data_IF_507711606427
#
_entry.id   IF_507711606427
#
_cell.length_a   1.000
_cell.length_b   1.000
_cell.length_c   1.000
_cell.angle_alpha   90.00
_cell.angle_beta   90.00
_cell.angle_gamma   90.00
#
_symmetry.space_group_name_H-M   'P 1'
#
loop_
_entity.id
_entity.type
_entity.pdbx_description
1 polymer ?
#
# COMPACT_ATOMS: atom_id res chain seq x y z
N UNK A 1 -2.28 7.88 20.12
CA UNK A 1 -3.69 7.57 19.30
C UNK A 1 -3.97 6.22 19.43
N UNK A 2 -5.15 6.15 20.20
CA UNK A 2 -6.19 5.27 20.46
C UNK A 2 -6.28 4.78 18.64
N UNK A 3 -5.82 3.81 18.17
CA UNK A 3 -6.89 2.95 16.73
C UNK A 3 -8.20 2.92 17.48
N UNK A 4 -9.12 3.82 17.32
CA UNK A 4 -10.24 3.42 17.69
C UNK A 4 -10.87 1.90 17.17
N UNK A 5 -11.40 0.85 17.67
CA UNK A 5 -11.90 -0.26 17.38
C UNK A 5 -13.44 0.72 17.02
N UNK A 6 -13.56 0.45 15.26
CA UNK A 6 -14.69 0.59 14.77
C UNK A 6 -15.68 -0.34 14.75
N UNK A 7 -16.85 0.17 14.56
CA UNK A 7 -18.02 -0.98 14.20
C UNK A 7 -17.78 -1.61 13.08
N UNK A 8 -18.04 -2.70 12.98
CA UNK A 8 -17.79 -3.55 11.62
C UNK A 8 -18.23 -2.64 9.97
N UNK A 9 -19.48 -2.28 10.63
CA UNK A 9 -20.17 -1.61 9.61
C UNK A 9 -19.60 -0.30 8.91
N UNK A 10 -18.79 0.61 9.94
CA UNK A 10 -17.62 1.31 9.63
C UNK A 10 -16.78 1.38 9.75
N UNK A 11 -15.94 -0.05 9.84
CA UNK A 11 -14.83 -0.73 9.33
C UNK A 11 -14.97 -0.91 7.65
N UNK A 12 -15.69 -1.94 7.45
CA UNK A 12 -16.17 -1.82 5.86
C UNK A 12 -16.55 -1.00 5.10
N UNK A 13 -17.30 0.73 5.33
CA UNK A 13 -17.11 1.85 4.67
C UNK A 13 -15.69 2.31 4.42
N UNK A 14 -15.26 2.60 5.56
CA UNK A 14 -13.48 3.24 5.19
C UNK A 14 -12.41 2.16 4.87
N UNK A 15 -12.59 0.67 4.44
CA UNK A 15 -12.20 0.21 3.22
C UNK A 15 -12.31 0.21 1.88
N UNK A 16 -13.73 0.44 2.06
CA UNK A 16 -14.30 0.84 0.42
C UNK A 16 -13.78 2.19 0.51
N UNK A 17 -14.06 3.35 1.33
CA UNK A 17 -13.72 4.34 0.82
C UNK A 17 -12.16 4.51 0.56
N UNK A 18 -10.70 4.28 1.23
CA UNK A 18 -9.44 4.37 1.22
C UNK A 18 -9.05 3.74 -0.11
N UNK A 19 -10.03 2.36 -0.88
CA UNK A 19 -9.70 1.89 -1.87
C UNK A 19 -9.86 2.81 -3.23
N UNK A 20 -10.93 3.28 -3.13
CA UNK A 20 -11.95 4.34 -4.17
C UNK A 20 -10.79 5.45 -4.22
N UNK A 21 -10.08 5.86 -2.83
CA UNK A 21 -9.50 7.12 -3.40
C UNK A 21 -8.45 7.08 -4.44
N UNK A 22 -7.81 5.67 -3.93
CA UNK A 22 -6.34 5.03 -4.45
C UNK A 22 -6.84 4.43 -5.82
N UNK A 23 -7.91 4.39 -6.38
CA UNK A 23 -8.67 3.54 -7.58
C UNK A 23 -8.91 5.07 -8.01
N UNK A 24 -9.21 6.26 -7.24
CA UNK A 24 -9.33 7.36 -8.24
C UNK A 24 -8.16 8.17 -9.13
N UNK A 25 -7.19 7.56 -8.86
CA UNK A 25 -5.51 8.13 -9.74
C UNK A 25 -5.16 7.33 -10.56
N UNK A 26 -6.17 6.07 -10.67
CA UNK A 26 -5.66 5.07 -11.53
C UNK A 26 -5.36 5.35 -12.95
N UNK A 27 -3.90 5.54 -13.49
CA UNK A 27 -3.68 6.11 -14.67
C UNK A 27 -3.50 7.61 -14.40
N UNK A 28 -3.75 7.92 -13.02
CA UNK A 28 -3.67 9.75 -13.33
C UNK A 28 -2.38 10.53 -12.80
N UNK A 29 -1.98 9.96 -12.01
CA UNK A 29 -0.69 10.15 -11.72
C UNK A 29 0.70 10.11 -12.11
N UNK A 30 1.52 11.64 -12.48
CA UNK A 30 2.90 11.35 -12.88
C UNK A 30 3.68 10.51 -11.53
N UNK A 31 4.76 9.63 -11.87
CA UNK A 31 5.60 9.06 -11.15
C UNK A 31 6.63 9.94 -10.32
N UNK A 32 6.74 11.09 -8.95
CA UNK A 32 7.80 11.02 -8.95
C UNK A 32 7.99 10.93 -7.13
N UNK A 33 9.56 11.14 -7.28
CA UNK A 33 9.90 10.83 -5.80
C UNK A 33 10.72 12.30 -4.97
N UNK A 34 10.49 13.52 -6.07
CA UNK A 34 10.80 14.67 -5.45
C UNK A 34 10.26 15.17 -4.18
N UNK A 35 10.60 15.73 -3.17
CA UNK A 35 10.19 15.82 -2.03
C UNK A 35 8.86 16.48 -1.64
N UNK A 36 8.52 17.73 -2.75
CA UNK A 36 7.71 18.48 -2.58
C UNK A 36 6.20 17.61 -3.99
N UNK A 37 6.81 17.33 -4.84
CA UNK A 37 5.89 17.01 -5.92
C UNK A 37 5.42 15.72 -5.65
N UNK A 38 6.22 14.66 -4.56
CA UNK A 38 5.04 13.30 -4.11
C UNK A 38 4.09 13.64 -3.21
N UNK A 39 4.19 14.72 -2.82
CA UNK A 39 2.66 14.84 -2.07
C UNK A 39 1.79 15.38 -2.65
N UNK A 40 1.84 15.94 -4.17
CA UNK A 40 0.81 16.42 -4.41
C UNK A 40 -0.43 15.82 -5.51
N UNK A 41 -0.71 14.68 -4.86
CA UNK A 41 -1.05 13.57 -5.21
C UNK A 41 -2.60 14.52 -5.81
N UNK A 42 -3.42 15.18 -5.52
CA UNK A 42 -4.61 15.27 -6.44
C UNK A 42 -4.12 16.41 -7.23
N UNK A 43 -2.93 16.79 -7.44
CA UNK A 43 -2.71 17.35 -8.88
C UNK A 43 -2.33 16.60 -10.05
N UNK A 44 -2.11 15.38 -9.68
CA UNK A 44 -1.30 14.21 -10.26
C UNK A 44 -0.04 13.62 -10.47
N UNK A 45 0.08 13.89 -9.09
CA UNK A 45 1.46 13.33 -9.16
C UNK A 45 2.02 13.01 -7.58
N UNK A 46 2.71 11.57 -7.31
CA UNK A 46 3.12 10.91 -6.20
C UNK A 46 4.21 9.68 -6.34
N UNK A 47 4.56 9.07 -5.57
CA UNK A 47 5.26 8.09 -5.38
C UNK A 47 4.19 6.79 -4.85
N UNK A 48 4.80 5.47 -4.97
CA UNK A 48 3.97 4.42 -4.25
C UNK A 48 3.19 4.91 -2.65
N UNK A 49 3.88 5.40 -2.01
CA UNK A 49 3.91 5.31 -0.69
C UNK A 49 3.13 6.97 -0.16
N UNK A 50 3.76 7.42 -0.98
CA UNK A 50 2.79 9.24 -1.02
C UNK A 50 1.29 8.50 -1.66
N UNK A 51 1.08 7.90 -2.73
CA UNK A 51 -0.15 7.70 -2.95
C UNK A 51 -0.95 7.02 -2.00
N UNK A 52 -0.32 6.00 -1.01
CA UNK A 52 -1.45 5.55 -0.23
C UNK A 52 -1.39 6.49 1.09
N UNK A 53 -0.38 6.90 1.65
CA UNK A 53 -0.41 8.05 2.76
C UNK A 53 -1.51 8.91 2.48
N UNK A 54 -1.73 9.63 1.12
CA UNK A 54 -2.81 10.81 0.47
C UNK A 54 -3.96 9.71 1.04
N UNK A 55 -4.34 8.56 0.63
CA UNK A 55 -5.43 8.04 0.61
C UNK A 55 -6.13 7.58 2.30
N UNK A 56 -4.84 7.25 3.05
CA UNK A 56 -5.19 6.81 4.38
C UNK A 56 -5.47 8.48 5.04
N UNK A 57 -4.67 9.69 5.20
CA UNK A 57 -4.88 11.01 5.66
C UNK A 57 -6.28 11.54 4.91
N UNK A 58 -6.80 10.82 3.81
CA UNK A 58 -8.62 11.36 3.80
C UNK A 58 -9.40 10.73 4.39
N UNK A 59 -9.05 9.41 5.02
CA UNK A 59 -9.77 8.82 5.98
C UNK A 59 -9.68 9.18 7.36
N UNK A 60 -9.19 10.12 7.65
CA UNK A 60 -8.13 10.23 9.25
C UNK A 60 -7.07 9.74 9.64
N UNK A 61 -6.44 9.21 9.21
CA UNK A 61 -5.21 8.10 9.63
C UNK A 61 -4.36 8.28 9.39
N UNK A 62 -2.94 8.72 9.40
CA UNK A 62 -1.37 8.43 9.60
C UNK A 62 -1.19 7.34 9.62
N UNK A 63 -0.85 7.09 8.46
CA UNK A 63 0.43 5.72 8.21
C UNK A 63 1.61 5.98 8.04
N UNK A 64 2.19 6.94 8.03
CA UNK A 64 3.72 7.21 7.31
C UNK A 64 4.09 7.50 6.32
N UNK A 65 5.32 8.93 6.36
CA UNK A 65 5.26 9.48 5.02
C UNK A 65 5.92 8.42 3.72
N UNK A 66 6.74 7.67 4.29
CA UNK A 66 7.47 6.59 3.04
C UNK A 66 7.64 4.72 3.65
N UNK A 67 8.01 4.24 2.83
CA UNK A 67 7.48 2.65 3.28
C UNK A 67 8.55 2.05 4.53
N UNK A 68 9.73 2.95 5.16
CA UNK A 68 9.92 3.28 5.93
C UNK A 68 9.21 2.90 7.28
N UNK A 69 7.97 3.66 7.20
CA UNK A 69 7.69 4.50 8.18
C UNK A 69 6.26 3.88 8.32
N UNK A 70 5.76 2.94 7.15
CA UNK A 70 4.32 2.62 7.11
C UNK A 70 4.80 1.13 7.75
N UNK A 71 5.81 0.42 7.47
CA UNK A 71 5.68 -0.92 7.74
C UNK A 71 6.16 -1.30 9.40
N UNK A 72 6.45 -0.15 9.59
CA UNK A 72 6.34 -0.14 11.06
C UNK A 72 5.03 0.41 11.92
N UNK A 73 4.37 0.67 11.38
CA UNK A 73 2.99 0.81 11.93
C UNK A 73 1.96 -0.23 10.91
N UNK A 74 1.22 -0.28 11.64
CA UNK A 74 -0.22 -1.27 12.21
C UNK A 74 0.25 -2.56 12.29
N UNK A 75 -0.90 -3.71 11.82
CA UNK A 75 -0.47 -4.89 12.18
C UNK A 75 0.23 -5.75 11.28
N UNK A 76 0.67 -6.82 11.56
CA UNK A 76 1.28 -8.12 10.22
C UNK A 76 0.24 -8.89 10.51
N UNK A 77 -0.32 -8.98 9.04
CA UNK A 77 -1.38 -10.05 8.65
C UNK A 77 -0.89 -11.34 8.25
N UNK A 78 0.57 -11.33 7.43
CA UNK A 78 1.01 -12.06 6.40
C UNK A 78 2.61 -11.64 6.56
N UNK A 79 3.54 -12.50 6.84
CA UNK A 79 4.97 -12.39 7.09
C UNK A 79 5.67 -13.38 6.76
N UNK A 80 6.66 -13.39 5.85
CA UNK A 80 7.48 -14.73 6.21
C UNK A 80 7.07 -15.83 4.55
N UNK A 81 5.93 -15.21 3.80
CA UNK A 81 5.77 -15.96 3.14
C UNK A 81 6.11 -16.00 1.49
N UNK A 82 6.15 -16.22 0.56
CA UNK A 82 6.60 -15.97 -0.44
C UNK A 82 5.13 -15.14 -1.15
N UNK A 83 3.78 -15.58 -1.07
CA UNK A 83 3.50 -14.53 -1.97
C UNK A 83 1.78 -14.63 -0.56
N UNK A 84 1.00 -13.92 -0.54
CA UNK A 84 -0.34 -13.24 0.21
C UNK A 84 -1.34 -14.80 0.26
N UNK A 85 -2.05 -14.91 1.11
CA UNK A 85 -3.22 -15.81 0.92
C UNK A 85 -4.14 -14.54 1.02
N UNK A 86 -4.91 -15.14 -0.20
CA UNK A 86 -5.98 -13.92 -0.56
C UNK A 86 -7.12 -13.98 0.12
N UNK A 87 -7.67 -15.24 0.07
CA UNK A 87 -8.60 -15.27 1.63
C UNK A 87 -7.83 -14.22 2.65
N UNK A 88 -6.79 -14.27 3.38
CA UNK A 88 -7.35 -13.65 4.02
C UNK A 88 -6.93 -11.80 4.39
N UNK A 89 -7.00 -11.71 2.88
CA UNK A 89 -6.75 -10.18 2.51
C UNK A 89 -7.82 -9.35 2.96
N UNK A 90 -7.85 -8.27 3.14
CA UNK A 90 -8.94 -7.41 2.96
C UNK A 90 -8.91 -5.98 2.61
N UNK A 91 -9.74 -5.15 1.85
CA UNK A 91 -9.61 -3.99 0.85
C UNK A 91 -8.64 -3.22 1.95
N UNK A 92 -7.67 -2.43 1.10
CA UNK A 92 -6.79 -1.23 2.25
C UNK A 92 -5.75 -1.78 2.79
N UNK A 93 -5.38 -3.22 3.13
CA UNK A 93 -4.28 -3.84 2.82
C UNK A 93 -3.29 -3.44 2.40
N UNK A 94 -2.01 -2.83 2.69
CA UNK A 94 -0.66 -2.85 2.09
C UNK A 94 0.29 -4.10 2.52
N UNK A 95 0.59 -4.03 1.26
CA UNK A 95 1.60 -5.21 0.25
C UNK A 95 2.96 -4.58 0.51
N UNK A 96 4.01 -5.52 1.25
CA UNK A 96 5.30 -4.64 1.28
C UNK A 96 6.38 -5.45 0.59
N UNK A 97 7.49 -4.51 -0.27
CA UNK A 97 8.08 -5.33 -1.28
C UNK A 97 10.00 -4.90 -0.81
N UNK A 98 10.69 -5.90 -0.98
CA UNK A 98 12.08 -5.34 -1.10
C UNK A 98 12.52 -4.61 -2.12
N UNK A 99 13.78 -3.93 -1.85
CA UNK A 99 14.51 -3.16 -2.81
C UNK A 99 15.38 -4.73 -3.53
N UNK A 100 15.81 -4.98 -4.57
CA UNK A 100 17.26 -5.71 -4.57
C UNK A 100 18.74 -5.25 -4.22
N UNK A 101 18.65 -4.22 -3.03
CA UNK A 101 19.93 -3.60 -2.49
C UNK A 101 19.76 -3.18 -1.07
N UNK A 102 20.79 -3.21 -0.35
CA UNK A 102 20.42 -2.45 1.04
C UNK A 102 20.50 -0.87 1.11
N UNK A 103 18.94 -0.71 0.99
CA UNK A 103 19.02 0.96 1.64
C UNK A 103 18.58 1.22 3.02
N UNK A 104 19.06 0.22 3.85
CA UNK A 104 19.34 0.45 5.44
C UNK A 104 18.03 0.77 6.02
N UNK A 105 16.43 0.03 5.20
CA UNK A 105 15.28 0.08 6.05
C UNK A 105 15.24 -1.41 6.05
N UNK A 106 14.08 -1.79 7.30
CA UNK A 106 14.05 -3.30 7.94
C UNK A 106 13.31 -3.86 6.11
N UNK A 107 14.08 -4.94 6.26
CA UNK A 107 13.96 -5.89 5.35
C UNK A 107 14.25 -5.65 3.92
N UNK A 108 14.57 -4.38 3.99
CA UNK A 108 14.79 -3.45 2.82
C UNK A 108 13.92 -2.96 2.25
N UNK A 109 12.76 -2.92 2.74
CA UNK A 109 11.35 -2.42 2.22
C UNK A 109 11.54 -1.19 1.35
N UNK A 110 11.27 -1.43 -0.13
CA UNK A 110 10.98 -0.11 -0.99
C UNK A 110 10.39 -0.25 -2.08
N UNK A 111 8.81 -0.47 -1.90
CA UNK A 111 7.64 -0.53 -2.28
C UNK A 111 6.58 -0.84 -1.96
N UNK A 112 5.24 -0.23 -2.15
CA UNK A 112 4.07 -0.80 -0.85
C UNK A 112 3.10 -0.52 -2.61
N UNK A 113 2.29 -1.58 -2.49
CA UNK A 113 1.16 -1.79 -3.27
C UNK A 113 -0.15 -2.05 -2.55
N UNK A 114 -1.79 -1.53 -2.50
CA UNK A 114 -2.87 -1.54 -1.77
C UNK A 114 -3.65 -2.59 -2.33
N UNK A 115 -3.76 -3.40 -1.65
CA UNK A 115 -5.17 -4.68 -2.18
C UNK A 115 -6.24 -3.82 -2.24
N UNK A 116 -7.06 -4.01 -3.09
CA UNK A 116 -8.33 -3.64 -3.84
C UNK A 116 -9.39 -4.37 -3.87
N UNK A 117 -9.39 -5.50 -3.43
CA UNK A 117 -10.49 -6.66 -3.88
C UNK A 117 -10.14 -7.32 -4.92
N UNK A 118 -10.96 -8.70 -5.11
CA UNK A 118 -10.86 -9.15 -6.01
C UNK A 118 -9.25 -9.86 -6.28
N UNK A 119 -9.26 -10.10 -5.66
CA UNK A 119 -7.17 -10.64 -6.13
C UNK A 119 -6.03 -9.64 -6.84
N UNK A 120 -6.94 -8.28 -6.78
CA UNK A 120 -6.27 -7.65 -7.34
C UNK A 120 -5.40 -6.54 -6.39
N UNK A 121 -4.43 -5.72 -6.53
CA UNK A 121 -3.61 -4.98 -5.78
C UNK A 121 -3.29 -3.38 -7.12
N UNK A 122 -3.25 -2.63 -6.12
CA UNK A 122 -2.99 -0.86 -7.03
C UNK A 122 -1.69 -0.26 -6.49
N UNK A 123 -0.85 0.05 -7.28
CA UNK A 123 0.58 0.54 -6.94
C UNK A 123 0.97 1.44 -7.43
N UNK A 124 1.85 2.67 -7.39
CA UNK A 124 2.37 3.34 -8.34
C UNK A 124 3.79 3.12 -8.21
N UNK A 125 4.30 2.83 -9.33
CA UNK A 125 5.88 2.45 -10.02
C UNK A 125 6.07 4.01 -10.85
N UNK A 126 7.20 3.65 -11.76
CA UNK A 126 7.55 4.77 -12.86
C UNK A 126 6.38 4.60 -13.65
N UNK A 127 6.36 5.94 -14.20
CA UNK A 127 5.70 6.39 -15.46
C UNK A 127 4.89 6.50 -15.07
N UNK A 128 3.41 6.64 -15.63
CA UNK A 128 2.10 7.51 -15.24
C UNK A 128 1.32 6.08 -14.89
N UNK A 129 0.56 6.29 -13.20
CA UNK A 129 -0.21 5.23 -12.84
C UNK A 129 -0.97 6.15 -11.79
N UNK A 130 -1.49 5.39 -10.52
CA UNK A 130 -1.08 3.95 -10.38
C UNK A 130 -1.48 2.86 -11.39
N UNK A 131 -1.55 2.21 -11.38
CA UNK A 131 -1.75 0.75 -12.47
C UNK A 131 -2.27 -0.40 -11.55
N UNK A 132 -2.91 -1.17 -11.43
CA UNK A 132 -4.03 -2.02 -11.27
C UNK A 132 -3.50 -3.64 -11.77
N UNK A 133 -3.19 -4.49 -10.74
CA UNK A 133 -2.65 -5.71 -11.52
C UNK A 133 -2.88 -7.32 -10.38
N UNK A 134 -2.55 -7.95 -10.59
CA UNK A 134 -3.01 -9.25 -9.99
C UNK A 134 -1.89 -9.69 -9.20
N UNK A 135 -2.74 -9.32 -7.81
CA UNK A 135 -1.38 -9.19 -6.61
C UNK A 135 -0.62 -11.12 -6.79
N UNK A 136 -1.41 -11.89 -7.12
CA UNK A 136 0.07 -13.24 -7.03
C UNK A 136 1.00 -13.32 -8.43
N UNK A 137 0.42 -12.73 -9.35
CA UNK A 137 1.32 -12.59 -10.55
C UNK A 137 2.48 -12.12 -9.88
N UNK A 138 1.83 -10.51 -9.63
CA UNK A 138 2.68 -9.65 -9.35
C UNK A 138 4.00 -9.94 -8.32
N UNK A 139 3.38 -10.50 -7.19
CA UNK A 139 3.77 -11.10 -6.19
C UNK A 139 5.46 -11.82 -6.74
N UNK A 140 4.89 -13.03 -7.77
CA UNK A 140 6.15 -13.88 -8.09
C UNK A 140 7.10 -13.07 -9.17
N UNK A 141 6.39 -12.05 -9.77
CA UNK A 141 7.25 -11.12 -10.61
C UNK A 141 8.07 -11.01 -10.19
N UNK A 142 7.99 -9.71 -8.55
CA UNK A 142 8.79 -9.49 -7.96
C UNK A 142 10.10 -10.42 -6.85
N UNK A 143 9.36 -11.31 -6.63
CA UNK A 143 10.58 -12.33 -6.16
C UNK A 143 11.53 -12.85 -7.38
N UNK A 144 10.97 -13.20 -8.10
CA UNK A 144 12.01 -13.74 -9.61
C UNK A 144 13.20 -12.64 -9.55
N UNK A 145 12.44 -11.09 -9.60
CA UNK A 145 13.60 -10.00 -9.97
C UNK A 145 14.29 -9.78 -8.48
N UNK A 146 14.10 -10.93 -7.73
CA UNK A 146 15.13 -10.18 -6.36
C UNK A 146 14.25 -9.06 -5.83
N UNK A 147 13.33 -8.60 -5.84
CA UNK A 147 12.57 -7.65 -5.47
C UNK A 147 11.37 -8.48 -4.56
N UNK A 148 11.70 -9.21 -3.04
CA UNK A 148 11.24 -9.96 -2.30
C UNK A 148 9.69 -9.46 -2.29
N UNK A 149 8.50 -10.18 -1.66
CA UNK A 149 7.38 -9.78 -0.99
C UNK A 149 7.81 -10.36 0.45
N UNK A 150 7.61 -9.32 1.33
CA UNK A 150 7.39 -9.02 2.74
C UNK A 150 6.81 -9.58 3.56
N UNK A 151 5.71 -8.87 2.91
CA UNK A 151 4.11 -9.83 3.60
C UNK A 151 3.19 -8.27 3.95
N UNK A 152 2.30 -8.84 4.59
CA UNK A 152 1.12 -7.55 4.39
C UNK A 152 1.15 -6.53 6.26
N UNK A 153 0.32 -5.67 5.99
CA UNK A 153 0.49 -4.68 6.83
C UNK A 153 -1.28 -4.59 6.75
N UNK A 154 -1.98 -4.30 7.96
CA UNK A 154 -3.44 -3.93 8.39
C UNK A 154 -3.38 -2.81 9.30
N UNK A 155 -4.52 -1.55 9.07
CA UNK A 155 -4.04 -0.55 9.53
C UNK A 155 -5.74 -0.12 9.94
N UNK A 156 -6.64 -0.62 9.61
CA UNK A 156 -8.01 -0.40 9.42
C UNK A 156 -8.51 -2.00 10.31
N UNK A 157 -8.54 -1.97 11.65
CA UNK A 157 -8.49 -2.77 12.54
C UNK A 157 -9.90 -2.91 13.03
N UNK A 158 -10.65 -4.19 13.06
CA UNK A 158 -11.97 -4.13 14.01
C UNK A 158 -12.19 -4.06 15.48
N UNK A 159 -12.72 -4.25 16.09
CA UNK A 159 -12.78 -4.82 17.23
C UNK A 159 -12.91 -6.07 17.69
#
# INVERSE_FOLDING_TARGET
MKFGKVSEQNLQQKRKQVVALVLSREGKNEYTQEEKGRYRVDSGFSDCSSLVQWAYQKIGMEIGEDTGEQIKNGVWILRGMECPIERWMQPGDLLFFATDYDNGRIEHVGHVEMYVGGGEITGHGEGCGPVRKKMLEYCKKRNAEGKKFIGVKRYLLGE
#
